data_IF_903653265538
#
_entry.id   IF_903653265538
#
_cell.length_a   1.000
_cell.length_b   1.000
_cell.length_c   1.000
_cell.angle_alpha   90.00
_cell.angle_beta   90.00
_cell.angle_gamma   90.00
#
_symmetry.space_group_name_H-M   'P 1'
#
loop_
_entity.id
_entity.type
_entity.pdbx_description
1 polymer ?
#
# COMPACT_ATOMS: atom_id res chain seq x y z
N UNK A 1 6.71 6.28 2.03
CA UNK A 1 7.31 6.68 3.83
C UNK A 1 8.39 6.29 3.12
N UNK A 2 9.07 5.24 3.69
CA UNK A 2 10.23 4.26 3.45
C UNK A 2 11.27 5.10 2.68
N UNK A 3 10.94 4.71 1.17
CA UNK A 3 11.63 5.95 0.29
C UNK A 3 12.10 7.26 0.50
N UNK A 4 11.26 7.87 1.28
CA UNK A 4 11.51 9.54 1.46
C UNK A 4 12.50 9.32 2.74
N UNK A 5 12.24 8.84 4.13
CA UNK A 5 13.55 8.49 4.96
C UNK A 5 14.67 8.06 4.45
N UNK A 6 15.08 7.08 3.35
CA UNK A 6 15.94 6.85 2.95
C UNK A 6 16.87 8.17 2.24
N UNK A 7 15.55 8.60 1.04
CA UNK A 7 16.24 9.90 0.67
C UNK A 7 16.71 10.82 1.73
N UNK A 8 16.59 11.38 2.73
CA UNK A 8 16.88 12.53 3.93
C UNK A 8 17.60 11.69 4.50
N UNK A 9 17.84 10.41 5.00
CA UNK A 9 18.80 9.64 5.56
C UNK A 9 20.33 9.99 4.92
N UNK A 10 20.03 9.84 3.20
CA UNK A 10 21.17 9.89 2.46
C UNK A 10 21.34 11.42 2.11
N UNK A 11 20.55 12.60 1.88
CA UNK A 11 20.83 14.00 1.98
C UNK A 11 21.53 14.81 2.98
N UNK A 12 20.81 14.66 4.38
CA UNK A 12 21.02 15.22 4.98
C UNK A 12 22.08 14.24 6.33
N UNK A 13 22.75 12.88 5.61
CA UNK A 13 24.17 12.37 6.27
C UNK A 13 23.55 11.93 7.84
N UNK A 14 22.04 11.42 7.81
CA UNK A 14 21.63 11.22 9.24
C UNK A 14 21.44 9.59 9.68
N UNK A 15 22.51 8.54 9.04
CA UNK A 15 23.02 7.64 8.98
C UNK A 15 23.16 7.23 10.49
N UNK A 16 23.72 6.08 10.97
CA UNK A 16 24.27 5.57 12.26
C UNK A 16 24.27 5.17 12.85
N UNK A 17 24.47 4.83 14.42
CA UNK A 17 24.21 4.04 15.66
C UNK A 17 23.03 5.16 16.21
N UNK A 18 22.06 5.59 16.67
CA UNK A 18 20.81 6.10 17.38
C UNK A 18 20.37 7.63 16.50
N UNK A 19 20.98 7.20 15.19
CA UNK A 19 19.73 8.53 14.11
C UNK A 19 18.93 7.33 13.21
N UNK A 20 18.74 7.93 11.83
CA UNK A 20 17.70 7.13 10.99
C UNK A 20 18.63 5.84 10.20
N UNK A 21 18.22 4.85 11.27
CA UNK A 21 18.90 3.22 10.82
C UNK A 21 17.93 2.56 9.97
N UNK A 22 18.52 1.78 9.16
CA UNK A 22 17.01 1.34 8.05
C UNK A 22 16.41 0.60 8.96
N UNK A 23 16.77 -0.16 10.04
CA UNK A 23 15.67 -0.92 11.02
C UNK A 23 14.74 0.08 11.27
N UNK A 24 15.11 1.22 11.88
CA UNK A 24 13.90 2.40 11.94
C UNK A 24 12.64 2.99 11.00
N UNK A 25 14.06 2.71 9.70
CA UNK A 25 13.04 3.36 8.55
C UNK A 25 11.90 1.98 8.09
N UNK A 26 12.24 0.99 8.20
CA UNK A 26 11.43 0.21 8.21
C UNK A 26 10.02 -0.12 9.29
N UNK A 27 10.64 0.06 10.22
CA UNK A 27 9.58 0.21 11.67
C UNK A 27 8.58 1.51 11.48
N UNK A 28 9.12 2.75 11.29
CA UNK A 28 8.31 3.90 11.02
C UNK A 28 7.23 4.09 9.48
N UNK A 29 8.11 3.15 8.42
CA UNK A 29 6.90 2.66 7.36
C UNK A 29 5.65 1.36 7.63
N UNK A 30 6.20 0.93 8.56
CA UNK A 30 5.00 0.07 9.01
C UNK A 30 4.32 0.61 9.76
N UNK A 31 4.46 1.57 10.70
CA UNK A 31 3.79 2.17 11.58
C UNK A 31 2.73 3.24 10.75
N UNK A 32 3.13 3.95 9.65
CA UNK A 32 2.51 4.38 8.75
C UNK A 32 1.50 3.53 8.21
N UNK A 33 1.93 2.66 7.33
CA UNK A 33 0.84 1.48 6.64
C UNK A 33 -0.11 0.90 7.48
N UNK A 34 0.29 0.77 8.79
CA UNK A 34 -0.63 0.91 9.60
C UNK A 34 -1.61 1.42 10.22
N UNK A 35 -1.48 2.51 10.49
CA UNK A 35 -2.13 4.07 11.00
C UNK A 35 -3.04 4.18 9.62
N UNK A 36 -2.99 3.77 8.41
CA UNK A 36 -3.97 3.77 7.36
C UNK A 36 -5.04 2.59 7.18
N UNK A 37 -4.08 1.22 7.53
CA UNK A 37 -4.99 0.37 7.40
C UNK A 37 -6.14 0.18 8.19
N UNK A 38 -6.12 1.02 9.76
CA UNK A 38 -6.78 0.68 10.96
C UNK A 38 -8.12 2.07 11.01
N UNK A 39 -7.57 3.14 10.45
CA UNK A 39 -8.33 3.57 10.21
C UNK A 39 -9.06 4.49 8.69
N UNK A 40 -9.79 3.49 8.10
CA UNK A 40 -10.26 3.25 6.53
C UNK A 40 -11.06 4.21 6.37
N UNK A 41 -11.64 4.22 7.42
CA UNK A 41 -13.12 5.04 7.49
C UNK A 41 -13.44 6.84 7.62
N UNK A 42 -12.01 7.60 7.83
CA UNK A 42 -11.86 8.48 8.63
C UNK A 42 -10.34 9.39 7.84
N UNK A 43 -10.51 10.06 7.24
CA UNK A 43 -9.29 10.45 7.09
C UNK A 43 -8.55 11.67 7.71
N UNK A 44 -9.85 12.12 9.12
CA UNK A 44 -8.92 12.60 10.37
C UNK A 44 -8.22 11.59 11.13
N UNK A 45 -9.22 10.66 11.50
CA UNK A 45 -8.53 9.46 12.00
C UNK A 45 -6.98 8.64 11.58
N UNK A 46 -7.35 8.80 10.21
CA UNK A 46 -5.93 8.65 9.46
C UNK A 46 -4.29 9.40 10.09
N UNK A 47 -5.18 10.62 9.75
CA UNK A 47 -4.84 11.76 10.27
C UNK A 47 -3.69 12.06 11.38
N UNK A 48 -4.68 11.62 12.60
CA UNK A 48 -4.07 11.85 13.82
C UNK A 48 -3.44 10.41 14.16
N UNK A 49 -3.64 9.46 13.72
CA UNK A 49 -2.90 8.15 13.86
C UNK A 49 -1.85 8.26 13.45
N UNK A 50 -1.43 8.45 12.16
CA UNK A 50 -0.38 8.59 11.47
C UNK A 50 0.46 10.32 12.32
N UNK A 51 -0.27 10.87 12.62
CA UNK A 51 0.61 11.98 13.68
C UNK A 51 1.16 11.62 14.77
N UNK A 52 0.24 10.29 15.78
CA UNK A 52 0.55 9.92 16.55
C UNK A 52 1.96 9.08 16.94
N UNK A 53 2.18 8.49 15.47
CA UNK A 53 3.26 7.92 15.93
C UNK A 53 4.49 8.86 15.57
N UNK A 54 4.45 9.88 14.84
CA UNK A 54 5.64 10.82 15.22
C UNK A 54 5.59 10.94 16.12
N UNK A 55 4.65 11.46 17.09
CA UNK A 55 4.47 11.87 18.84
C UNK A 55 5.27 11.05 19.55
N UNK A 56 4.63 9.85 19.74
CA UNK A 56 4.89 8.45 20.33
C UNK A 56 6.81 8.35 20.46
N UNK A 57 7.56 9.03 18.93
CA UNK A 57 9.01 8.04 18.81
C UNK A 57 9.63 10.03 19.37
N UNK A 58 8.92 11.12 19.74
CA UNK A 58 10.06 12.17 20.27
C UNK A 58 9.40 12.13 21.41
N UNK A 59 8.15 11.82 22.15
CA UNK A 59 7.88 11.59 23.66
C UNK A 59 8.76 11.30 24.54
N UNK A 60 9.15 11.76 25.91
CA UNK A 60 10.14 11.87 26.90
C UNK A 60 9.42 12.16 28.29
N UNK A 61 9.79 11.32 29.15
CA UNK A 61 9.13 11.39 30.37
C UNK A 61 9.15 13.26 30.80
N UNK A 62 10.16 13.56 30.80
CA UNK A 62 9.30 14.98 31.45
C UNK A 62 8.66 16.28 30.05
N UNK A 63 8.55 15.43 29.49
CA UNK A 63 7.17 15.71 28.04
C UNK A 63 7.02 15.25 27.40
N UNK A 64 5.72 14.17 27.91
CA UNK A 64 5.06 13.24 27.34
C UNK A 64 4.19 13.69 26.23
N UNK A 65 3.86 13.19 24.92
CA UNK A 65 3.18 13.62 23.66
C UNK A 65 2.44 12.80 23.11
N UNK A 66 1.40 11.87 23.76
CA UNK A 66 0.33 10.88 23.56
C UNK A 66 -1.24 11.36 23.12
N UNK A 67 -1.26 12.56 23.11
CA UNK A 67 -2.28 13.23 22.76
C UNK A 67 -3.06 12.68 21.68
N UNK A 68 -3.44 12.28 20.74
CA UNK A 68 -3.06 11.86 19.21
C UNK A 68 -3.10 9.82 19.28
N UNK A 69 -2.50 9.61 20.46
CA UNK A 69 -2.77 8.10 20.67
C UNK A 69 -4.34 7.95 21.33
N UNK A 70 -4.49 6.51 20.30
CA UNK A 70 -5.72 6.33 20.86
C UNK A 70 -6.02 5.67 22.27
N UNK A 71 -7.21 6.35 23.10
CA UNK A 71 -7.23 6.04 24.36
C UNK A 71 -7.63 4.53 25.03
N UNK A 72 -7.88 4.10 25.92
CA UNK A 72 -8.56 2.57 26.46
C UNK A 72 -7.45 1.92 26.77
N UNK A 73 -7.77 0.58 27.23
CA UNK A 73 -7.05 -0.48 27.12
C UNK A 73 -6.87 -1.48 26.30
N UNK A 74 -7.26 -1.28 24.78
CA UNK A 74 -6.88 -1.81 23.66
C UNK A 74 -6.24 -1.14 22.70
N UNK A 75 -5.78 0.48 23.24
CA UNK A 75 -4.72 1.27 23.01
C UNK A 75 -3.33 0.27 22.63
N UNK A 76 -2.49 0.61 21.12
CA UNK A 76 -1.73 0.41 20.97
C UNK A 76 -0.33 0.93 22.28
N UNK A 77 -0.81 2.29 22.71
CA UNK A 77 -0.01 2.84 23.39
C UNK A 77 0.24 2.72 24.77
N UNK A 78 1.03 2.21 25.14
CA UNK A 78 0.75 1.75 26.47
C UNK A 78 0.59 2.77 27.82
N UNK A 79 1.11 4.15 27.34
CA UNK A 79 1.28 5.02 28.14
C UNK A 79 -0.62 5.31 28.29
N UNK A 80 -1.51 5.11 27.20
CA UNK A 80 -3.09 5.74 27.47
C UNK A 80 -3.19 4.07 27.93
N UNK A 81 -2.32 2.88 27.64
CA UNK A 81 -3.37 1.64 28.57
C UNK A 81 -3.21 1.93 29.94
N UNK A 82 -2.11 2.46 30.67
CA UNK A 82 -2.04 2.78 32.04
C UNK A 82 -2.69 3.99 32.29
N UNK A 83 -2.62 4.85 31.78
CA UNK A 83 -3.94 5.93 31.79
C UNK A 83 -5.30 5.16 32.08
N UNK A 84 -5.59 4.73 30.99
CA UNK A 84 -6.90 3.78 31.24
C UNK A 84 -7.74 2.57 32.55
N UNK A 85 -5.75 1.90 33.04
CA UNK A 85 -6.21 1.23 33.85
C UNK A 85 -5.78 2.09 35.29
N UNK A 86 -5.82 3.10 35.22
CA UNK A 86 -5.21 3.41 36.34
C UNK A 86 -3.80 2.98 36.93
N UNK A 87 -2.97 2.77 36.56
CA UNK A 87 -1.89 2.45 36.70
C UNK A 87 -0.50 3.44 36.07
N UNK A 88 0.74 3.66 36.82
CA UNK A 88 1.80 4.10 36.63
C UNK A 88 2.69 3.63 35.01
N UNK A 89 2.49 4.88 33.87
CA UNK A 89 3.21 4.12 32.65
C UNK A 89 4.72 3.88 32.86
N UNK A 90 5.22 3.28 31.60
CA UNK A 90 6.36 2.78 31.95
C UNK A 90 7.28 3.95 31.73
N UNK A 91 8.82 4.29 31.69
CA UNK A 91 9.25 5.03 31.44
C UNK A 91 9.62 5.10 29.71
N UNK A 92 9.61 6.02 28.96
CA UNK A 92 9.37 6.56 27.79
C UNK A 92 11.70 5.63 27.34
N UNK A 93 10.66 5.12 26.27
CA UNK A 93 12.30 4.90 25.40
C UNK A 93 13.12 6.11 25.24
N UNK A 94 14.20 5.86 24.91
CA UNK A 94 15.26 6.72 23.97
C UNK A 94 14.68 7.68 22.83
N UNK A 95 14.27 9.12 22.89
CA UNK A 95 13.71 9.55 21.58
C UNK A 95 14.77 9.76 20.84
N UNK A 96 13.95 9.91 19.35
CA UNK A 96 14.62 10.02 18.41
C UNK A 96 15.48 11.68 18.43
N UNK A 97 17.06 11.00 17.78
CA UNK A 97 17.73 12.41 18.30
C UNK A 97 16.91 14.24 17.11
N UNK A 98 17.36 14.72 18.00
CA UNK A 98 16.94 15.99 17.59
C UNK A 98 16.88 16.41 16.16
N UNK A 99 18.07 15.88 15.47
CA UNK A 99 18.56 16.41 13.79
C UNK A 99 17.39 15.25 13.08
N UNK A 100 17.23 14.08 13.27
CA UNK A 100 16.07 13.64 12.81
C UNK A 100 14.43 13.85 13.33
N UNK A 101 14.23 14.25 14.52
CA UNK A 101 13.29 14.84 14.54
C UNK A 101 12.68 15.60 13.39
N UNK A 102 13.85 16.73 13.40
CA UNK A 102 13.59 18.09 12.46
C UNK A 102 13.29 17.44 10.90
N UNK A 103 14.16 16.29 10.51
CA UNK A 103 13.86 16.32 9.04
C UNK A 103 13.07 15.17 8.57
N UNK A 104 12.42 15.04 9.20
CA UNK A 104 11.66 13.90 9.14
C UNK A 104 9.99 14.18 9.27
N UNK A 105 9.55 15.50 10.40
CA UNK A 105 8.76 15.79 10.37
C UNK A 105 8.33 16.60 9.23
N UNK A 106 8.70 17.41 8.14
CA UNK A 106 7.87 17.55 6.96
C UNK A 106 7.52 16.25 6.11
N UNK A 107 8.07 15.39 6.27
CA UNK A 107 7.58 13.74 5.52
C UNK A 107 6.36 13.60 6.14
N UNK A 108 6.14 13.52 7.56
CA UNK A 108 4.73 12.95 8.45
C UNK A 108 3.84 14.41 7.85
N UNK A 109 4.22 15.13 7.69
CA UNK A 109 3.05 16.67 7.22
C UNK A 109 2.49 16.34 6.20
N UNK A 110 3.62 15.93 5.39
CA UNK A 110 2.93 15.63 3.45
C UNK A 110 2.67 14.70 3.45
N UNK A 111 2.89 13.52 3.75
CA UNK A 111 1.95 12.16 4.18
C UNK A 111 0.56 12.14 4.90
N UNK A 112 0.86 13.53 5.38
CA UNK A 112 -0.70 13.54 6.51
C UNK A 112 -1.51 14.43 5.58
N UNK A 113 -1.19 15.13 4.64
CA UNK A 113 -2.49 16.17 3.46
C UNK A 113 -3.47 15.08 3.52
N UNK A 114 -4.86 15.82 3.83
CA UNK A 114 -6.08 15.15 3.27
C UNK A 114 -5.93 14.64 2.20
N UNK A 115 -5.53 15.46 0.11
CA UNK A 115 -5.71 15.26 -0.49
C UNK A 115 -4.99 14.08 -0.74
N UNK A 116 -4.16 13.10 -0.17
CA UNK A 116 -3.82 12.09 -0.54
C UNK A 116 -4.36 11.50 0.89
N UNK A 117 -4.62 11.20 1.82
CA UNK A 117 -5.37 10.02 2.57
C UNK A 117 -7.01 10.14 2.58
N UNK A 118 -7.99 11.13 1.78
CA UNK A 118 -8.72 10.95 0.51
C UNK A 118 -8.41 9.68 -0.04
N UNK A 119 -7.89 9.77 -0.66
CA UNK A 119 -7.80 8.15 -1.94
C UNK A 119 -7.66 6.65 -1.35
N UNK A 120 -6.83 6.82 -0.02
CA UNK A 120 -6.85 6.03 1.10
C UNK A 120 -8.51 5.25 1.91
N UNK A 121 -9.53 6.14 1.43
CA UNK A 121 -10.82 5.48 2.60
C UNK A 121 -11.52 4.56 1.80
N UNK A 122 -12.00 3.68 2.33
CA UNK A 122 -12.00 2.66 1.78
C UNK A 122 -10.92 1.23 2.05
N UNK A 123 -10.13 1.41 1.93
CA UNK A 123 -9.04 0.34 2.32
C UNK A 123 -8.69 -0.19 1.23
N UNK A 124 -9.09 0.39 -0.22
CA UNK A 124 -8.76 -0.09 -1.12
C UNK A 124 -7.74 -0.33 -1.81
N UNK A 125 -7.39 -1.71 -2.36
CA UNK A 125 -5.60 -2.23 -2.73
C UNK A 125 -5.60 -1.66 -4.48
N UNK A 126 -4.47 -1.53 -5.10
CA UNK A 126 -3.98 -0.94 -6.42
C UNK A 126 -4.55 -2.59 -7.04
N UNK A 127 -4.74 -3.76 -6.40
CA UNK A 127 -4.56 -5.22 -7.46
C UNK A 127 -5.50 -4.91 -8.37
N UNK A 128 -6.96 -3.79 -7.66
CA UNK A 128 -7.89 -3.83 -8.95
C UNK A 128 -7.69 -3.14 -10.46
N UNK A 129 -6.95 -2.10 -10.40
CA UNK A 129 -6.38 -1.25 -11.17
C UNK A 129 -5.01 -2.28 -11.82
N UNK A 130 -4.73 -2.63 -11.36
CA UNK A 130 -3.59 -3.57 -11.90
C UNK A 130 -3.78 -4.84 -12.53
N UNK A 131 -5.09 -5.63 -12.52
CA UNK A 131 -5.98 -6.62 -12.67
C UNK A 131 -6.61 -6.31 -13.71
N UNK A 132 -7.01 -4.93 -14.06
CA UNK A 132 -7.69 -4.22 -15.26
C UNK A 132 -6.44 -4.26 -15.72
N UNK A 133 -5.70 -3.40 -15.77
CA UNK A 133 -4.56 -2.66 -16.98
C UNK A 133 -3.65 -3.84 -17.32
N UNK A 134 -2.98 -5.15 -16.17
CA UNK A 134 -3.09 -6.29 -17.03
C UNK A 134 -3.88 -7.14 -18.42
N UNK A 135 -5.51 -6.71 -18.23
CA UNK A 135 -6.11 -7.17 -19.00
C UNK A 135 -5.96 -6.41 -20.33
N UNK A 136 -5.95 -5.24 -19.99
CA UNK A 136 -6.00 -4.16 -21.32
C UNK A 136 -4.81 -4.43 -22.30
N UNK A 137 -3.43 -4.64 -21.74
CA UNK A 137 -2.53 -4.68 -22.46
C UNK A 137 -2.39 -6.21 -22.58
N UNK A 138 -3.13 -7.01 -22.29
CA UNK A 138 -3.48 -8.75 -22.91
C UNK A 138 -4.00 -8.86 -24.17
N UNK A 139 -4.91 -7.80 -24.01
CA UNK A 139 -6.17 -7.12 -25.58
C UNK A 139 -4.97 -7.02 -26.43
N UNK A 140 -4.37 -5.64 -25.87
CA UNK A 140 -3.68 -4.30 -26.74
C UNK A 140 -2.19 -4.48 -26.23
N UNK A 141 -1.43 -5.39 -26.77
CA UNK A 141 0.42 -5.40 -26.48
C UNK A 141 1.14 -3.82 -26.48
N UNK A 142 1.73 -4.20 -25.68
CA UNK A 142 2.24 -2.17 -25.29
C UNK A 142 3.56 -2.41 -26.62
N UNK A 143 3.92 -3.67 -27.10
CA UNK A 143 4.63 -3.79 -27.63
C UNK A 143 4.75 -3.82 -29.35
N UNK A 144 3.68 -3.90 -29.82
CA UNK A 144 2.64 -3.70 -30.73
C UNK A 144 1.98 -1.95 -30.82
N UNK A 145 2.08 -1.97 -32.04
CA UNK A 145 1.79 -0.43 -32.80
C UNK A 145 0.20 -0.72 -32.17
N UNK A 146 -0.63 0.14 -31.43
CA UNK A 146 -2.34 -0.13 -31.43
C UNK A 146 -2.63 1.33 -31.65
N UNK A 147 -3.48 1.44 -32.44
CA UNK A 147 -4.58 3.26 -32.59
C UNK A 147 -5.38 3.57 -31.58
N UNK A 148 -5.49 4.72 -31.43
CA UNK A 148 -6.33 5.09 -30.21
C UNK A 148 -8.04 4.08 -29.72
N UNK A 149 -8.54 3.53 -31.18
CA UNK A 149 -9.27 3.57 -30.98
C UNK A 149 -9.64 1.34 -31.09
N UNK A 150 -8.40 1.18 -30.90
CA UNK A 150 -8.09 -0.43 -30.54
C UNK A 150 -7.99 -0.56 -29.10
N UNK A 151 -7.02 0.65 -28.14
CA UNK A 151 -6.87 0.46 -27.04
C UNK A 151 -7.92 1.02 -26.17
N UNK A 152 -9.18 1.92 -26.88
CA UNK A 152 -10.22 2.02 -26.42
C UNK A 152 -11.75 0.72 -26.31
N UNK A 153 -11.41 -0.05 -27.12
CA UNK A 153 -12.04 -0.76 -27.49
C UNK A 153 -11.85 -2.03 -26.42
N UNK A 154 -9.96 -2.46 -26.29
CA UNK A 154 -9.71 -3.02 -25.10
C UNK A 154 -10.18 -2.90 -23.75
N UNK A 155 -9.95 -1.60 -23.68
CA UNK A 155 -10.72 -1.06 -22.43
C UNK A 155 -12.31 -1.31 -21.78
N UNK A 156 -12.97 -1.09 -22.82
CA UNK A 156 -14.26 -1.48 -22.76
C UNK A 156 -14.68 -2.98 -22.54
N UNK A 157 -13.60 -3.96 -23.47
CA UNK A 157 -14.07 -5.46 -22.79
C UNK A 157 -13.24 -5.63 -21.54
N UNK A 158 -12.06 -5.09 -21.06
CA UNK A 158 -11.39 -5.77 -20.11
C UNK A 158 -12.31 -4.96 -18.85
N UNK A 159 -13.35 -3.58 -18.99
CA UNK A 159 -14.13 -3.50 -17.81
C UNK A 159 -15.25 -4.69 -17.73
N UNK A 160 -16.18 -4.83 -19.32
CA UNK A 160 -16.83 -5.94 -19.48
C UNK A 160 -16.42 -7.48 -18.47
N UNK A 161 -15.19 -7.92 -19.00
CA UNK A 161 -14.96 -8.86 -18.44
C UNK A 161 -14.20 -9.00 -17.02
N UNK A 162 -14.12 -7.64 -16.21
CA UNK A 162 -13.63 -7.13 -14.98
C UNK A 162 -15.31 -7.73 -14.13
N UNK A 163 -16.40 -7.10 -15.09
CA UNK A 163 -18.07 -7.33 -14.16
C UNK A 163 -18.70 -8.53 -14.31
N UNK A 164 -18.51 -8.49 -15.55
CA UNK A 164 -19.21 -10.00 -15.63
C UNK A 164 -18.82 -11.35 -16.39
N UNK A 165 -17.48 -11.10 -16.64
CA UNK A 165 -16.40 -12.34 -16.77
C UNK A 165 -16.84 -12.76 -18.46
N UNK A 166 -16.11 -14.28 -18.91
CA UNK A 166 -16.88 -14.29 -20.16
C UNK A 166 -18.14 -14.19 -20.64
N UNK A 167 -19.45 -14.44 -20.14
CA UNK A 167 -20.83 -13.94 -20.75
C UNK A 167 -20.63 -12.38 -21.25
N UNK A 168 -20.00 -11.38 -20.37
CA UNK A 168 -19.93 -10.41 -21.34
C UNK A 168 -19.74 -10.21 -22.36
N UNK A 169 -18.70 -10.94 -23.35
CA UNK A 169 -17.79 -11.86 -24.54
C UNK A 169 -19.18 -11.96 -25.32
N UNK A 170 -19.89 -13.35 -25.03
CA UNK A 170 -21.13 -13.68 -25.47
C UNK A 170 -21.51 -12.52 -26.04
N UNK A 171 -22.19 -11.56 -24.88
CA UNK A 171 -23.37 -10.73 -25.42
C UNK A 171 -22.55 -9.75 -26.53
N UNK A 172 -21.15 -9.31 -25.89
CA UNK A 172 -20.76 -8.72 -27.41
C UNK A 172 -20.78 -9.55 -29.01
N UNK A 173 -20.05 -10.74 -28.55
CA UNK A 173 -20.48 -11.33 -30.19
C UNK A 173 -21.64 -11.39 -30.61
N UNK A 174 -23.03 -11.68 -29.84
CA UNK A 174 -24.04 -11.73 -30.80
C UNK A 174 -24.88 -10.35 -31.06
N UNK A 175 -23.66 -9.19 -30.24
CA UNK A 175 -24.39 -7.40 -30.93
C UNK A 175 -23.76 -7.62 -32.20
N UNK A 176 -22.16 -8.25 -32.35
CA UNK A 176 -21.84 -8.12 -33.28
C UNK A 176 -22.39 -8.95 -34.54
N UNK A 177 -23.47 -10.11 -34.51
CA UNK A 177 -24.00 -10.52 -34.81
C UNK A 177 -23.01 -12.15 -35.49
N UNK A 178 -22.42 -12.07 -34.47
CA UNK A 178 -21.84 -13.69 -34.18
C UNK A 178 -22.79 -14.67 -33.86
N UNK A 179 -22.84 -15.74 -34.40
CA UNK A 179 -23.63 -16.74 -34.09
C UNK A 179 -22.91 -17.76 -32.61
N UNK A 180 -23.41 -17.35 -31.55
CA UNK A 180 -23.03 -18.21 -30.40
C UNK A 180 -23.41 -19.82 -29.73
N UNK A 181 -22.56 -20.38 -30.84
CA UNK A 181 -22.63 -21.87 -30.32
C UNK A 181 -22.47 -22.54 -28.93
N UNK A 182 -23.36 -23.87 -28.83
CA UNK A 182 -22.97 -24.31 -27.24
C UNK A 182 -21.84 -24.09 -26.69
N UNK A 183 -20.89 -25.16 -27.81
CA UNK A 183 -19.28 -24.79 -27.52
C UNK A 183 -18.62 -23.74 -26.74
N UNK A 184 -19.16 -22.58 -27.43
CA UNK A 184 -18.61 -21.14 -27.15
C UNK A 184 -19.12 -20.98 -25.63
N UNK A 185 -20.40 -21.06 -25.46
CA UNK A 185 -21.13 -21.00 -24.48
C UNK A 185 -20.49 -21.80 -23.00
N UNK A 186 -20.53 -23.04 -23.30
CA UNK A 186 -20.06 -23.93 -22.38
C UNK A 186 -18.72 -23.41 -22.03
N UNK A 187 -17.94 -23.34 -22.85
CA UNK A 187 -16.19 -22.39 -22.90
C UNK A 187 -16.66 -21.63 -21.44
N UNK A 188 -17.22 -20.21 -22.08
CA UNK A 188 -17.43 -19.34 -21.65
C UNK A 188 -17.87 -19.28 -19.60
N UNK A 189 -18.65 -20.60 -19.70
CA UNK A 189 -19.13 -20.65 -18.17
C UNK A 189 -17.77 -21.41 -17.46
N UNK A 190 -17.57 -22.23 -17.89
CA UNK A 190 -16.02 -22.81 -17.35
C UNK A 190 -14.88 -22.45 -16.93
N UNK A 191 -14.81 -21.47 -18.34
CA UNK A 191 -13.49 -19.98 -17.37
C UNK A 191 -13.76 -19.25 -16.61
N UNK A 192 -15.28 -18.89 -16.54
CA UNK A 192 -15.91 -18.39 -15.30
C UNK A 192 -15.80 -18.77 -14.18
N UNK A 193 -16.15 -20.25 -13.85
CA UNK A 193 -16.30 -21.05 -12.80
C UNK A 193 -14.28 -21.59 -12.15
N UNK A 194 -13.31 -21.60 -13.57
CA UNK A 194 -12.12 -21.34 -13.09
C UNK A 194 -11.57 -20.04 -12.70
N UNK A 195 -12.34 -19.46 -13.12
CA UNK A 195 -11.97 -17.75 -12.35
C UNK A 195 -12.42 -17.37 -10.96
N UNK A 196 -13.64 -17.81 -10.61
CA UNK A 196 -13.94 -17.91 -8.99
C UNK A 196 -12.93 -18.97 -8.35
N UNK A 197 -12.77 -20.25 -8.55
CA UNK A 197 -12.38 -20.89 -7.96
C UNK A 197 -10.84 -20.44 -7.75
N UNK A 198 -10.40 -20.02 -8.80
CA UNK A 198 -9.06 -19.38 -8.46
C UNK A 198 -8.84 -18.11 -7.56
N UNK A 199 -10.16 -17.17 -7.41
CA UNK A 199 -10.20 -16.27 -7.01
C UNK A 199 -10.31 -16.80 -5.39
N UNK A 200 -11.40 -17.67 -4.94
CA UNK A 200 -11.21 -18.25 -3.55
C UNK A 200 -10.16 -19.08 -3.11
N UNK A 201 -9.67 -19.04 -3.79
CA UNK A 201 -8.38 -20.26 -3.27
C UNK A 201 -7.24 -18.64 -3.11
N UNK A 202 -7.44 -17.59 -4.03
CA UNK A 202 -6.35 -16.50 -3.47
C UNK A 202 -6.41 -15.83 -2.72
N UNK A 203 -8.61 -15.59 -1.96
CA UNK A 203 -8.87 -14.92 -1.09
C UNK A 203 -8.76 -15.87 0.73
N UNK A 204 -8.21 -16.96 0.10
CA UNK A 204 -7.87 -17.83 1.49
C UNK A 204 -6.87 -17.14 2.19
N UNK A 205 -6.91 -17.07 3.66
CA UNK A 205 -6.42 -16.69 4.57
C UNK A 205 -4.56 -16.85 4.92
N UNK A 206 -4.79 -18.36 4.30
CA UNK A 206 -3.25 -19.04 4.99
C UNK A 206 -2.47 -18.74 3.36
N UNK A 207 -3.28 -18.38 2.22
CA UNK A 207 -2.56 -18.07 0.88
C UNK A 207 -2.19 -16.76 1.26
N UNK A 208 -2.56 -16.29 1.84
CA UNK A 208 -2.26 -14.54 1.46
C UNK A 208 -1.45 -14.56 2.50
N UNK A 209 -1.36 -15.18 3.92
CA UNK A 209 0.25 -15.16 4.74
C UNK A 209 1.51 -15.55 4.09
N UNK A 210 1.32 -16.92 3.33
CA UNK A 210 2.39 -17.39 2.32
C UNK A 210 2.94 -16.22 1.49
N UNK A 211 1.39 -15.81 0.72
CA UNK A 211 2.34 -14.33 -0.10
C UNK A 211 3.11 -12.98 0.37
N UNK A 212 2.19 -12.86 2.04
CA UNK A 212 2.92 -11.74 2.02
C UNK A 212 4.16 -12.01 3.08
N UNK A 213 4.61 -13.27 3.99
CA UNK A 213 6.26 -13.92 3.60
C UNK A 213 7.03 -13.33 2.90
N UNK A 214 6.77 -14.19 1.40
CA UNK A 214 7.14 -13.93 0.38
C UNK A 214 7.60 -12.80 -0.23
N UNK A 215 6.76 -11.96 0.02
CA UNK A 215 6.42 -10.50 -0.86
C UNK A 215 7.71 -9.51 0.38
N UNK A 216 7.64 -9.66 1.32
CA UNK A 216 8.66 -9.27 2.44
C UNK A 216 10.14 -9.76 2.04
N UNK A 217 10.28 -10.88 2.40
CA UNK A 217 11.45 -11.52 1.52
C UNK A 217 12.10 -10.78 -0.02
N UNK A 218 10.97 -10.55 -0.61
CA UNK A 218 11.80 -10.42 -2.04
C UNK A 218 11.45 -8.56 -2.30
N UNK A 219 11.11 -8.46 -1.33
CA UNK A 219 11.33 -6.62 -1.24
C UNK A 219 12.72 -6.52 -0.26
N UNK A 220 13.22 -7.48 0.57
CA UNK A 220 14.27 -7.10 0.55
C UNK A 220 15.43 -7.25 -0.05
N UNK A 221 15.35 -8.22 -0.50
CA UNK A 221 16.23 -8.89 -2.04
C UNK A 221 16.09 -7.08 -2.69
N UNK A 222 15.40 -7.05 -3.16
CA UNK A 222 14.86 -5.79 -4.03
C UNK A 222 15.83 -4.43 -3.63
N UNK A 223 15.39 -3.85 -2.13
CA UNK A 223 16.43 -3.34 -1.29
C UNK A 223 17.43 -3.09 -0.84
N UNK A 224 18.53 -4.81 -1.06
CA UNK A 224 19.71 -4.59 -1.06
C UNK A 224 20.57 -4.54 -2.53
N UNK A 225 19.56 -4.81 -3.11
CA UNK A 225 20.08 -4.38 -5.10
C UNK A 225 20.26 -2.67 -5.01
N UNK A 226 19.50 -2.67 -4.20
CA UNK A 226 19.39 -0.71 -4.84
C UNK A 226 20.30 -0.32 -3.60
N UNK A 227 20.48 -0.82 -2.68
CA UNK A 227 21.86 -0.56 -2.01
C UNK A 227 23.14 -0.72 -2.73
N UNK A 228 23.06 -1.59 -3.08
CA UNK A 228 24.35 -1.85 -3.58
C UNK A 228 24.69 -1.62 -5.17
N UNK A 229 23.87 -1.13 -5.94
CA UNK A 229 23.43 -0.51 -7.59
C UNK A 229 23.63 0.59 -6.93
N UNK A 230 23.87 2.03 -5.95
CA UNK A 230 23.22 2.96 -6.02
C UNK A 230 22.24 3.79 -7.13
N UNK A 231 21.91 5.24 -7.37
CA UNK A 231 21.07 5.66 -7.85
C UNK A 231 21.44 5.74 -9.48
N UNK A 232 21.86 4.60 -10.11
CA UNK A 232 22.33 4.55 -11.89
C UNK A 232 20.91 4.71 -12.33
N UNK A 233 19.53 4.50 -11.78
CA UNK A 233 18.22 4.23 -12.85
C UNK A 233 17.38 4.53 -11.69
N UNK A 234 16.96 6.28 -11.51
CA UNK A 234 16.10 6.92 -11.50
C UNK A 234 14.83 7.04 -12.29
N UNK A 235 14.00 6.77 -12.24
CA UNK A 235 12.78 7.57 -13.24
C UNK A 235 13.28 9.05 -12.84
N UNK A 236 13.41 9.65 -14.29
CA UNK A 236 13.45 11.12 -13.95
C UNK A 236 14.88 11.43 -14.07
N UNK A 237 15.60 10.47 -13.95
CA UNK A 237 17.18 10.47 -14.88
C UNK A 237 17.21 10.30 -15.93
N UNK A 238 17.31 11.73 -16.72
CA UNK A 238 18.10 11.66 -17.80
C UNK A 238 17.59 13.12 -18.16
N UNK A 239 18.80 14.26 -18.92
CA UNK A 239 19.55 15.10 -18.93
C UNK A 239 18.58 16.55 -18.69
#
# INVERSE_FOLDING_TARGET
MGTRLRNVRKAKKLGGKGKLTEALVKKLSTYYGLAIRRNVDSVEDMKKAIMATYYHMISTDDNPQHENCPEGVDSWCKWKQAEALGTDPETHPTPLHPDVQKEILPIYEDLSRNELLERCLGGHTQNANESFNSTVWRLAPKHLHSGLKVVEVAAYLAASLFNEGNSALLLVMNELKIVVGSRCFSYAQEMNERRESRQNRRSALETKETRKARKEELQAQNEAYEEEEGLLYGAGIAD
#
